data_IF_587509704902
#
_entry.id   IF_587509704902
#
_cell.length_a   1.000
_cell.length_b   1.000
_cell.length_c   1.000
_cell.angle_alpha   90.00
_cell.angle_beta   90.00
_cell.angle_gamma   90.00
#
_symmetry.space_group_name_H-M   'P 1'
#
loop_
_entity.id
_entity.type
_entity.pdbx_description
1 polymer ?
#
# COMPACT_ATOMS: atom_id res chain seq x y z
N UNK A 1 -2.82 22.13 -6.43
CA UNK A 1 -2.82 21.29 -5.79
C UNK A 1 -3.95 19.91 -6.35
N UNK A 2 -4.46 20.26 -6.95
CA UNK A 2 -5.39 19.67 -7.98
C UNK A 2 -4.65 18.36 -8.77
N UNK A 3 -3.89 18.80 -9.67
CA UNK A 3 -3.04 18.17 -10.41
C UNK A 3 -2.45 16.87 -10.25
N UNK A 4 -1.38 17.53 -8.92
CA UNK A 4 -0.09 16.34 -8.30
C UNK A 4 -1.46 15.56 -7.93
N UNK A 5 -2.28 15.52 -7.36
CA UNK A 5 -3.05 14.72 -6.36
C UNK A 5 -3.64 13.68 -7.21
N UNK A 6 -4.51 13.90 -8.18
CA UNK A 6 -4.80 13.42 -9.55
C UNK A 6 -3.89 12.34 -10.17
N UNK A 7 -2.35 12.99 -10.23
CA UNK A 7 -1.78 11.76 -10.82
C UNK A 7 -1.27 11.35 -9.99
N UNK A 8 -1.26 11.54 -8.24
CA UNK A 8 -1.09 10.43 -7.12
C UNK A 8 -1.58 8.99 -7.40
N UNK A 9 -2.97 9.38 -7.47
CA UNK A 9 -4.71 8.72 -7.54
C UNK A 9 -4.30 7.85 -8.85
N UNK A 10 -4.20 8.12 -9.58
CA UNK A 10 -4.16 7.15 -11.08
C UNK A 10 -2.34 6.55 -11.37
N UNK A 11 -1.43 6.56 -10.68
CA UNK A 11 -0.81 5.99 -10.13
C UNK A 11 -1.12 4.49 -8.94
N UNK A 12 -1.30 5.20 -8.36
CA UNK A 12 -2.02 4.54 -7.09
C UNK A 12 -3.10 3.38 -7.39
N UNK A 13 -4.09 3.69 -8.58
CA UNK A 13 -4.62 2.82 -9.14
C UNK A 13 -4.12 1.77 -9.91
N UNK A 14 -3.20 2.17 -10.88
CA UNK A 14 -2.38 1.28 -11.34
C UNK A 14 -1.47 0.34 -10.61
N UNK A 15 -1.02 0.82 -9.35
CA UNK A 15 -0.42 0.22 -8.80
C UNK A 15 -1.04 -0.94 -7.88
N UNK A 16 -2.45 -0.67 -7.20
CA UNK A 16 -2.72 -1.41 -6.67
C UNK A 16 -4.19 -2.36 -7.61
N UNK A 17 -4.26 -2.06 -8.94
CA UNK A 17 -4.81 -2.67 -9.33
C UNK A 17 -3.78 -4.13 -9.86
N UNK A 18 -2.65 -3.57 -10.27
CA UNK A 18 -1.44 -4.66 -10.73
C UNK A 18 -1.18 -5.71 -10.02
N UNK A 19 -1.05 -4.84 -8.20
CA UNK A 19 -0.79 -6.07 -7.17
C UNK A 19 -2.18 -6.54 -6.74
N UNK A 20 -3.08 -6.62 -6.80
CA UNK A 20 -4.59 -7.26 -6.67
C UNK A 20 -4.25 -8.22 -8.09
N UNK A 21 -3.96 -7.74 -9.14
CA UNK A 21 -3.83 -8.78 -10.51
C UNK A 21 -2.47 -9.65 -10.43
N UNK A 22 -1.47 -9.45 -10.16
CA UNK A 22 -0.34 -10.71 -10.12
C UNK A 22 -0.29 -10.92 -8.57
N UNK A 23 -0.47 -10.69 -7.25
CA UNK A 23 -0.48 -10.97 -6.33
C UNK A 23 -0.62 -11.67 -5.42
N UNK A 24 -2.35 -11.91 -5.95
CA UNK A 24 -3.70 -12.33 -4.77
C UNK A 24 -3.63 -13.74 -5.56
N UNK A 25 -3.51 -14.59 -4.53
CA UNK A 25 -3.66 -15.94 -4.48
C UNK A 25 -5.22 -16.62 -3.34
N UNK A 26 -5.59 -17.77 -3.69
CA UNK A 26 -6.65 -18.41 -3.27
C UNK A 26 -6.77 -18.17 -1.30
N UNK A 27 -5.49 -17.83 -0.56
CA UNK A 27 -5.28 -17.84 0.53
C UNK A 27 -4.79 -16.40 1.18
N UNK A 28 -4.42 -15.66 0.20
CA UNK A 28 -4.25 -14.18 0.58
C UNK A 28 -3.60 -13.68 -0.50
N UNK A 29 -2.36 -12.94 -0.49
CA UNK A 29 -1.48 -12.96 -1.23
C UNK A 29 -0.08 -13.40 -1.06
N UNK A 30 0.47 -13.30 -2.35
CA UNK A 30 1.73 -14.09 -2.89
C UNK A 30 2.92 -12.96 -3.46
N UNK A 31 4.19 -13.01 -2.82
CA UNK A 31 5.27 -12.53 -3.68
C UNK A 31 4.78 -12.78 -5.20
N UNK A 32 5.88 -12.45 -6.01
CA UNK A 32 6.35 -12.82 -7.05
C UNK A 32 7.61 -13.45 -7.30
N UNK A 33 8.09 -14.70 -7.20
CA UNK A 33 9.45 -15.03 -7.65
C UNK A 33 9.94 -14.21 -9.19
N UNK A 34 9.91 -14.09 -10.08
CA UNK A 34 9.47 -14.04 -10.96
C UNK A 34 8.37 -12.64 -11.47
N UNK A 35 9.20 -11.08 -11.45
CA UNK A 35 8.35 -9.99 -12.12
C UNK A 35 8.21 -9.56 -13.83
N UNK A 36 8.74 -11.03 -14.68
CA UNK A 36 8.54 -10.94 -15.84
C UNK A 36 7.31 -12.00 -16.46
N UNK A 37 7.95 -12.98 -15.96
CA UNK A 37 7.16 -14.07 -16.35
C UNK A 37 5.54 -14.45 -15.75
N UNK A 38 5.86 -13.25 -14.12
CA UNK A 38 4.88 -13.68 -12.70
C UNK A 38 4.50 -14.79 -12.51
N UNK A 39 5.26 -15.42 -11.86
CA UNK A 39 5.45 -16.24 -11.04
C UNK A 39 5.23 -15.70 -9.65
N UNK A 40 3.88 -16.93 -8.87
CA UNK A 40 4.00 -16.22 -7.78
C UNK A 40 4.72 -17.61 -6.64
N UNK A 41 5.52 -17.10 -5.35
CA UNK A 41 6.03 -17.57 -4.71
C UNK A 41 5.32 -17.56 -3.29
N UNK A 42 5.16 -19.15 -2.84
CA UNK A 42 4.36 -19.21 -1.80
C UNK A 42 4.30 -18.63 -0.35
N UNK A 43 4.53 -17.13 -0.45
CA UNK A 43 5.48 -16.67 0.50
C UNK A 43 4.63 -15.17 0.77
N UNK A 44 3.94 -14.46 2.20
CA UNK A 44 3.60 -13.30 2.64
C UNK A 44 4.28 -13.07 3.52
N UNK A 45 4.95 -11.84 2.87
CA UNK A 45 5.32 -11.21 3.79
C UNK A 45 4.71 -9.62 5.04
N UNK A 46 4.97 -10.22 6.19
CA UNK A 46 3.95 -9.65 7.36
C UNK A 46 3.69 -8.12 6.41
N UNK A 47 5.02 -7.68 6.53
CA UNK A 47 5.21 -5.88 5.73
C UNK A 47 3.96 -5.67 4.96
N UNK A 48 3.14 -6.45 4.26
CA UNK A 48 2.73 -6.57 2.96
C UNK A 48 0.74 -6.33 3.72
N UNK A 49 0.26 -6.45 5.01
CA UNK A 49 -0.19 -6.41 5.61
C UNK A 49 -0.31 -4.59 6.63
N UNK A 50 0.95 -4.84 7.29
CA UNK A 50 1.46 -3.39 7.78
C UNK A 50 0.95 -2.42 6.96
N UNK A 51 1.99 -2.89 6.09
CA UNK A 51 2.86 -1.36 4.92
C UNK A 51 1.72 -1.53 3.40
N UNK A 52 2.30 -2.35 2.98
CA UNK A 52 1.54 -2.18 1.44
C UNK A 52 -0.27 -2.09 1.72
N UNK A 53 -0.88 -3.08 2.19
CA UNK A 53 -2.41 -2.38 2.62
C UNK A 53 -2.72 -0.81 3.30
N UNK A 54 -2.25 -0.80 4.26
CA UNK A 54 -2.78 0.60 4.78
C UNK A 54 -2.13 1.72 4.25
N UNK A 55 -0.95 1.51 3.10
CA UNK A 55 -0.95 3.10 2.18
C UNK A 55 -2.19 2.88 1.23
N UNK A 56 -2.26 1.55 0.67
CA UNK A 56 -3.04 1.52 -0.53
C UNK A 56 -4.80 1.78 0.01
N UNK A 57 -4.87 1.87 1.37
CA UNK A 57 -6.04 2.02 2.34
C UNK A 57 -5.42 3.82 2.29
N UNK A 58 -5.06 4.39 2.78
CA UNK A 58 -4.72 5.76 2.85
C UNK A 58 -4.80 6.41 1.40
N UNK A 59 -4.03 5.81 0.45
CA UNK A 59 -4.13 6.72 -1.03
C UNK A 59 -5.45 7.18 -1.41
N UNK A 60 -6.74 6.22 -0.91
CA UNK A 60 -7.56 6.45 -1.62
C UNK A 60 -8.78 6.43 -0.53
N UNK A 61 -8.34 6.97 0.69
CA UNK A 61 -9.29 7.42 2.06
C UNK A 61 -9.66 8.73 2.13
N UNK A 62 -10.81 8.79 2.70
CA UNK A 62 -11.17 10.64 2.60
C UNK A 62 -9.75 11.34 3.86
N UNK A 63 -9.51 13.08 3.20
CA UNK A 63 -8.19 13.21 3.93
C UNK A 63 -8.47 13.40 5.41
N UNK A 64 -9.59 12.81 5.88
CA UNK A 64 -9.78 13.19 7.24
C UNK A 64 -9.98 12.28 8.35
N UNK A 65 -9.57 10.68 7.47
CA UNK A 65 -9.35 9.67 7.87
C UNK A 65 -8.20 9.36 9.07
N UNK A 66 -6.94 10.40 8.81
CA UNK A 66 -5.96 10.00 9.58
C UNK A 66 -5.55 11.47 9.59
N UNK A 67 -5.28 12.24 11.10
CA UNK A 67 -4.27 13.42 10.96
C UNK A 67 -3.06 13.20 10.97
N UNK A 68 -2.54 13.45 10.05
CA UNK A 68 -1.31 13.87 8.82
C UNK A 68 -0.38 14.74 9.81
N UNK A 69 -0.92 15.81 10.43
CA UNK A 69 0.09 16.79 11.36
C UNK A 69 0.24 16.05 12.50
N UNK A 70 -0.74 15.02 13.17
CA UNK A 70 -0.24 14.77 14.27
C UNK A 70 0.28 12.84 14.41
N UNK A 71 0.41 12.24 13.61
CA UNK A 71 0.83 10.92 13.25
C UNK A 71 2.05 11.06 12.17
N UNK A 72 3.15 10.38 12.52
CA UNK A 72 4.64 10.00 11.81
C UNK A 72 4.49 8.55 12.05
N UNK A 73 4.61 7.87 10.59
CA UNK A 73 4.54 6.74 10.33
C UNK A 73 5.95 6.38 10.62
N UNK A 74 6.33 5.24 11.27
CA UNK A 74 7.70 4.62 11.03
C UNK A 74 8.16 4.23 10.04
N UNK A 75 9.39 3.43 9.94
CA UNK A 75 9.71 2.43 8.25
C UNK A 75 9.09 1.07 8.13
N UNK A 76 8.18 1.00 9.61
CA UNK A 76 6.85 -0.76 9.19
C UNK A 76 5.81 -0.05 9.10
N UNK A 77 5.36 1.47 9.09
CA UNK A 77 4.27 1.83 8.83
C UNK A 77 3.39 1.95 9.91
N UNK A 78 3.88 2.08 11.27
CA UNK A 78 3.26 2.02 12.32
C UNK A 78 2.93 3.70 12.86
N UNK A 79 1.63 4.00 13.36
CA UNK A 79 1.29 5.46 12.68
C UNK A 79 2.08 5.74 14.51
N UNK A 80 2.71 6.49 14.64
CA UNK A 80 3.27 6.96 15.99
C UNK A 80 2.76 8.17 16.15
N UNK A 81 2.22 8.81 17.57
CA UNK A 81 1.51 10.11 17.54
C UNK A 81 3.09 11.13 17.71
N UNK A 82 2.98 12.20 16.80
CA UNK A 82 4.09 13.42 17.66
C UNK A 82 4.17 13.72 19.12
N UNK A 83 4.92 13.87 20.03
CA UNK A 83 5.09 14.39 20.92
C UNK A 83 6.25 15.36 21.32
N UNK A 84 6.71 16.32 20.50
CA UNK A 84 6.92 17.33 20.36
C UNK A 84 6.40 18.42 19.74
#
# INVERSE_FOLDING_TARGET
MGLYTAVSTEIGEKLFNDFVRYCRADGGYAALADVVTKQQRDEMESFALAETFKYFYLLFAPPDTLDFDKIVFNTEAHPLRRAW
#
